data_IF_034781039182
#
_entry.id   IF_034781039182
#
_cell.length_a   1.000
_cell.length_b   1.000
_cell.length_c   1.000
_cell.angle_alpha   90.00
_cell.angle_beta   90.00
_cell.angle_gamma   90.00
#
_symmetry.space_group_name_H-M   'P 1'
#
loop_
_entity.id
_entity.type
_entity.pdbx_description
1 polymer ?
#
# COMPACT_ATOMS: atom_id res chain seq x y z
N UNK A 1 7.47 0.59 -9.63
CA UNK A 1 6.46 0.25 -10.03
C UNK A 1 6.23 -0.98 -9.02
N UNK A 2 4.83 -1.95 -9.03
CA UNK A 2 4.56 -2.49 -7.52
C UNK A 2 4.24 -3.63 -7.92
N UNK A 3 4.85 -3.99 -9.26
CA UNK A 3 4.19 -5.46 -9.77
C UNK A 3 2.71 -6.27 -9.89
N UNK A 4 2.05 -5.41 -9.15
CA UNK A 4 0.46 -6.04 -9.18
C UNK A 4 -0.48 -5.62 -10.60
N UNK A 5 -0.38 -4.79 -11.07
CA UNK A 5 -1.36 -3.83 -12.27
C UNK A 5 -2.73 -4.87 -12.31
N UNK A 6 -3.82 -4.77 -10.99
CA UNK A 6 -4.88 -5.68 -11.84
C UNK A 6 -4.90 -7.09 -11.68
N UNK A 7 -4.98 -7.39 -12.57
CA UNK A 7 -5.10 -9.33 -12.33
C UNK A 7 -3.47 -9.73 -12.62
N UNK A 8 -2.96 -8.64 -13.58
CA UNK A 8 -1.00 -9.34 -13.97
C UNK A 8 -0.65 -9.96 -12.41
N UNK A 9 -0.76 -9.69 -10.69
CA UNK A 9 0.17 -9.85 -10.30
C UNK A 9 -0.68 -11.35 -9.68
N UNK A 10 -2.06 -12.02 -10.20
CA UNK A 10 -2.18 -13.26 -9.76
C UNK A 10 -2.34 -13.96 -11.09
N UNK A 11 -2.44 -13.77 -12.35
CA UNK A 11 -2.68 -14.73 -13.35
C UNK A 11 -1.35 -15.78 -13.20
N UNK A 12 -0.95 -16.74 -14.03
CA UNK A 12 -0.28 -17.74 -13.37
C UNK A 12 1.19 -17.62 -14.03
N UNK A 13 1.31 -16.82 -15.38
CA UNK A 13 2.13 -16.77 -16.44
C UNK A 13 2.87 -15.06 -15.94
N UNK A 14 2.52 -14.59 -14.71
CA UNK A 14 2.39 -13.42 -14.71
C UNK A 14 3.03 -13.07 -13.39
N UNK A 15 2.35 -14.14 -12.43
CA UNK A 15 2.76 -14.46 -10.71
C UNK A 15 4.11 -13.86 -10.60
N UNK A 16 4.57 -14.53 -11.22
CA UNK A 16 6.38 -14.73 -11.32
C UNK A 16 7.23 -13.16 -11.18
N UNK A 17 6.83 -12.77 -12.36
CA UNK A 17 7.19 -11.25 -13.05
C UNK A 17 6.72 -10.39 -11.96
N UNK A 18 5.48 -9.95 -11.59
CA UNK A 18 5.00 -9.30 -10.49
C UNK A 18 5.46 -9.21 -9.27
N UNK A 19 6.01 -10.62 -8.56
CA UNK A 19 6.64 -10.65 -7.65
C UNK A 19 8.40 -10.26 -7.87
N UNK A 20 8.61 -10.14 -8.92
CA UNK A 20 10.14 -10.14 -8.89
C UNK A 20 10.05 -8.62 -9.07
N UNK A 21 9.18 -8.15 -9.95
CA UNK A 21 8.89 -6.91 -10.02
C UNK A 21 8.85 -5.47 -8.72
N UNK A 22 7.84 -6.14 -7.79
CA UNK A 22 7.90 -5.66 -6.24
C UNK A 22 9.24 -6.11 -5.45
N UNK A 23 10.11 -7.12 -5.73
CA UNK A 23 10.90 -6.60 -4.87
C UNK A 23 12.15 -6.35 -5.17
N UNK A 24 12.25 -5.60 -6.83
CA UNK A 24 13.39 -4.77 -7.17
C UNK A 24 13.29 -3.63 -6.14
N UNK A 25 12.72 -3.41 -5.46
CA UNK A 25 12.40 -1.75 -4.76
C UNK A 25 11.48 -1.69 -3.78
N UNK A 26 10.62 -2.24 -3.58
CA UNK A 26 8.99 -1.89 -3.02
C UNK A 26 8.99 -2.88 -1.59
N UNK A 27 9.20 -4.29 -1.65
CA UNK A 27 8.60 -4.87 -0.80
C UNK A 27 10.05 -4.99 0.37
N UNK A 28 11.53 -4.87 -0.36
CA UNK A 28 12.77 -4.49 0.52
C UNK A 28 12.29 -3.50 1.49
N UNK A 29 11.82 -2.19 0.81
CA UNK A 29 11.79 -0.84 1.22
C UNK A 29 10.61 -0.67 2.43
N UNK A 30 9.40 -1.53 1.85
CA UNK A 30 8.40 -1.32 3.28
C UNK A 30 8.82 -2.20 4.29
N UNK A 31 9.38 -3.47 4.15
CA UNK A 31 10.20 -4.61 5.08
C UNK A 31 11.00 -3.97 5.78
N UNK A 32 11.92 -2.77 5.42
CA UNK A 32 13.07 -1.85 6.44
C UNK A 32 12.45 -0.93 6.86
N UNK A 33 11.36 -0.32 6.82
CA UNK A 33 10.32 0.40 7.17
C UNK A 33 10.18 0.43 8.38
N UNK A 34 10.26 1.24 9.71
CA UNK A 34 10.06 1.87 11.37
C UNK A 34 8.47 1.02 11.49
N UNK A 35 8.16 0.24 12.72
CA UNK A 35 7.27 -0.34 12.21
C UNK A 35 5.77 0.83 12.63
N UNK A 36 6.34 2.14 13.63
CA UNK A 36 5.63 2.85 13.44
C UNK A 36 5.54 3.87 11.81
N UNK A 37 6.23 3.90 10.97
CA UNK A 37 5.81 4.52 9.94
C UNK A 37 4.79 3.88 8.83
N UNK A 38 3.95 5.06 8.41
CA UNK A 38 2.50 4.81 8.17
C UNK A 38 3.52 4.62 6.24
N UNK A 39 2.93 3.49 5.63
CA UNK A 39 3.23 3.43 4.49
C UNK A 39 1.47 3.96 3.66
N UNK A 40 2.08 4.40 2.42
CA UNK A 40 1.19 5.17 1.85
C UNK A 40 1.09 4.56 0.06
N UNK A 41 -0.24 4.34 -0.12
CA UNK A 41 -0.31 4.01 -1.60
C UNK A 41 -1.52 4.34 -2.06
N UNK A 42 -1.83 4.54 -3.12
CA UNK A 42 -3.23 4.99 -4.31
C UNK A 42 -3.99 4.00 -4.68
N UNK A 43 -3.29 3.35 -5.21
CA UNK A 43 -3.21 1.97 -5.82
C UNK A 43 -4.05 0.78 -5.36
N UNK A 44 -4.90 0.60 -4.85
CA UNK A 44 -5.33 -0.69 -4.41
C UNK A 44 -4.80 -2.00 -5.03
N UNK A 45 -4.26 -2.29 -6.04
CA UNK A 45 -3.59 -3.35 -6.62
C UNK A 45 -2.16 -3.14 -5.76
N UNK A 46 -1.27 -2.10 -5.71
CA UNK A 46 -0.60 -1.75 -4.76
C UNK A 46 -0.45 -1.71 -3.22
N UNK A 47 -1.72 -1.50 -2.81
CA UNK A 47 -2.16 -1.84 -1.55
C UNK A 47 -1.95 -3.60 -1.26
N UNK A 48 -2.36 -4.15 -2.21
CA UNK A 48 -2.52 -5.61 -2.47
C UNK A 48 -1.44 -5.84 -2.31
N UNK A 49 -0.51 -5.70 -3.58
CA UNK A 49 0.89 -6.22 -2.97
C UNK A 49 2.04 -6.00 -2.19
N UNK A 50 1.85 -5.29 -1.19
CA UNK A 50 2.05 -4.90 -0.19
C UNK A 50 1.67 -5.67 1.42
N UNK A 51 0.22 -5.90 1.08
CA UNK A 51 0.12 -6.75 2.62
C UNK A 51 0.12 -8.11 2.08
N UNK A 52 0.11 -8.66 0.74
CA UNK A 52 0.25 -10.17 0.46
C UNK A 52 1.84 -10.21 0.42
N UNK A 53 3.13 -9.27 0.34
CA UNK A 53 4.28 -9.75 0.38
C UNK A 53 5.10 -9.33 1.03
N UNK A 54 4.36 -8.34 2.58
CA UNK A 54 5.17 -8.08 3.36
C UNK A 54 4.19 -8.04 5.27
N UNK A 55 2.89 -8.53 4.93
CA UNK A 55 2.07 -8.56 5.99
C UNK A 55 2.08 -6.97 6.67
N UNK A 56 2.44 -5.87 5.94
CA UNK A 56 1.72 -4.46 6.17
C UNK A 56 0.68 -4.15 5.75
N UNK A 57 -0.09 -3.00 6.65
CA UNK A 57 -0.92 -2.52 5.80
C UNK A 57 -0.87 -1.62 5.07
N UNK A 58 -0.75 -0.68 3.92
CA UNK A 58 -0.99 0.66 3.59
C UNK A 58 -1.94 1.15 3.37
N UNK A 59 -1.88 2.34 3.48
CA UNK A 59 -3.23 3.22 3.28
C UNK A 59 -3.10 4.20 2.19
N UNK A 60 -4.45 4.57 2.22
CA UNK A 60 -4.75 5.70 0.98
C UNK A 60 -4.27 7.10 0.93
N UNK A 61 -3.74 7.90 0.40
CA UNK A 61 -3.55 8.99 0.84
C UNK A 61 -4.65 9.39 1.84
N UNK A 62 -5.87 9.98 0.82
CA UNK A 62 -7.19 10.07 1.60
C UNK A 62 -7.17 9.45 3.30
N UNK A 63 -7.32 8.86 3.53
CA UNK A 63 -7.33 8.31 4.82
C UNK A 63 -6.11 9.13 5.88
N UNK A 64 -5.04 8.93 5.11
CA UNK A 64 -3.87 9.93 6.16
C UNK A 64 -4.41 11.12 5.97
N UNK A 65 -4.96 11.39 5.02
CA UNK A 65 -5.17 13.44 5.07
C UNK A 65 -6.51 13.47 6.14
N UNK A 66 -7.58 12.28 6.22
CA UNK A 66 -8.76 11.98 7.24
C UNK A 66 -8.44 12.34 8.59
N UNK A 67 -7.18 11.20 9.09
CA UNK A 67 -6.30 11.79 10.04
C UNK A 67 -5.61 13.05 10.99
N UNK A 68 -5.52 13.80 10.02
CA UNK A 68 -4.80 15.05 10.18
C UNK A 68 -6.22 15.85 10.54
N UNK A 69 -7.37 15.62 9.91
CA UNK A 69 -8.54 16.67 10.02
C UNK A 69 -9.57 16.05 11.61
N UNK A 70 -9.45 15.02 11.75
CA UNK A 70 -9.88 14.17 12.94
C UNK A 70 -9.01 15.02 14.17
N UNK A 71 -7.56 15.42 13.85
CA UNK A 71 -6.78 15.47 15.34
C UNK A 71 -6.96 17.34 15.21
N UNK A 72 -7.43 17.90 14.62
CA UNK A 72 -8.12 19.28 14.19
C UNK A 72 -9.20 19.48 14.99
N UNK A 73 -10.51 17.99 15.46
CA UNK A 73 -11.10 18.44 16.38
C UNK A 73 -12.60 19.12 15.69
N UNK A 74 -12.67 19.13 14.18
CA UNK A 74 -13.65 20.58 13.54
C UNK A 74 -13.88 19.40 12.06
N UNK A 75 -14.57 18.63 12.23
CA UNK A 75 -15.23 18.11 10.71
C UNK A 75 -16.28 18.17 10.79
N UNK A 76 -17.29 19.27 10.97
CA UNK A 76 -18.60 19.36 11.14
C UNK A 76 -19.73 18.50 9.87
N UNK A 77 -19.50 17.47 9.17
CA UNK A 77 -19.87 16.68 8.28
C UNK A 77 -19.83 15.24 8.74
N UNK A 78 -19.22 14.69 9.70
CA UNK A 78 -18.70 13.46 10.04
C UNK A 78 -20.02 12.86 11.39
N UNK A 79 -21.30 13.85 11.47
CA UNK A 79 -22.29 13.73 11.90
C UNK A 79 -23.69 12.89 11.07
#
# INVERSE_FOLDING_TARGET
CCGMAGAFGYGADTYQASIEMAELSLLPAVRGAEQAALIVADGTSCRHQIADGTNRAALHVARVLAMSLDRKGTAPWLN
#
